data_IF_218568754909
#
_entry.id   IF_218568754909
#
_cell.length_a   1.000
_cell.length_b   1.000
_cell.length_c   1.000
_cell.angle_alpha   90.00
_cell.angle_beta   90.00
_cell.angle_gamma   90.00
#
_symmetry.space_group_name_H-M   'P 1'
#
loop_
_entity.id
_entity.type
_entity.pdbx_description
1 polymer ?
#
# COMPACT_ATOMS: atom_id res chain seq x y z
N UNK A 1 -9.85 -30.27 -2.59
CA UNK A 1 -10.95 -29.38 -3.66
C UNK A 1 -10.91 -28.08 -3.21
N UNK A 2 -10.12 -27.48 -4.15
CA UNK A 2 -9.60 -25.68 -4.05
C UNK A 2 -11.28 -25.56 -4.45
N UNK A 3 -11.63 -24.69 -3.82
CA UNK A 3 -13.25 -23.91 -3.78
C UNK A 3 -13.04 -22.70 -4.82
N UNK A 4 -14.06 -22.63 -5.47
CA UNK A 4 -14.28 -21.28 -6.69
C UNK A 4 -14.24 -20.14 -6.63
N UNK A 5 -13.52 -19.81 -5.41
CA UNK A 5 -13.49 -18.16 -4.89
C UNK A 5 -12.70 -17.75 -5.50
N UNK A 6 -11.39 -18.50 -6.26
CA UNK A 6 -10.08 -17.09 -7.04
C UNK A 6 -10.65 -16.36 -7.71
N UNK A 7 -11.98 -16.67 -8.50
CA UNK A 7 -12.27 -15.24 -9.82
C UNK A 7 -12.67 -13.94 -8.75
N UNK A 8 -12.98 -14.36 -7.76
CA UNK A 8 -13.56 -13.37 -6.80
C UNK A 8 -12.62 -12.12 -6.11
N UNK A 9 -11.75 -12.46 -5.57
CA UNK A 9 -10.10 -12.40 -5.36
C UNK A 9 -9.43 -11.26 -6.42
N UNK A 10 -9.38 -11.92 -7.29
CA UNK A 10 -8.84 -11.16 -8.49
C UNK A 10 -9.78 -10.12 -9.21
N UNK A 11 -11.09 -10.13 -9.77
CA UNK A 11 -11.98 -9.65 -9.47
C UNK A 11 -12.01 -8.68 -8.90
N UNK A 12 -11.92 -8.61 -7.72
CA UNK A 12 -12.09 -7.86 -6.29
C UNK A 12 -10.68 -6.52 -6.33
N UNK A 13 -9.40 -7.60 -6.37
CA UNK A 13 -8.32 -6.37 -6.82
C UNK A 13 -7.98 -5.87 -7.91
N UNK A 14 -8.71 -6.38 -9.32
CA UNK A 14 -9.22 -5.66 -10.32
C UNK A 14 -9.76 -4.52 -10.32
N UNK A 15 -10.99 -4.45 -9.62
CA UNK A 15 -12.11 -3.27 -9.61
C UNK A 15 -11.44 -2.34 -8.67
N UNK A 16 -10.74 -2.74 -7.32
CA UNK A 16 -10.28 -1.36 -6.78
C UNK A 16 -8.76 -1.38 -7.15
N UNK A 17 -8.07 -1.32 -8.57
CA UNK A 17 -7.18 -1.53 -9.20
C UNK A 17 -7.98 -0.17 -10.49
N UNK A 18 -9.18 -0.50 -11.07
CA UNK A 18 -9.75 0.22 -11.89
C UNK A 18 -10.01 1.60 -11.15
N UNK A 19 -10.52 1.15 -9.61
CA UNK A 19 -11.03 2.50 -8.74
C UNK A 19 -9.79 3.53 -8.15
N UNK A 20 -8.32 2.80 -8.08
CA UNK A 20 -7.49 3.55 -7.75
C UNK A 20 -6.96 4.22 -9.31
N UNK A 21 -6.73 3.76 -10.41
CA UNK A 21 -6.78 4.38 -11.45
C UNK A 21 -8.06 5.42 -12.11
N UNK A 22 -9.04 5.66 -12.05
CA UNK A 22 -10.35 6.30 -12.19
C UNK A 22 -10.16 7.13 -10.98
N UNK A 23 -9.97 6.87 -9.94
CA UNK A 23 -9.48 8.05 -8.74
C UNK A 23 -8.72 9.14 -9.66
N UNK A 24 -7.87 8.64 -9.99
CA UNK A 24 -6.58 9.51 -9.90
C UNK A 24 -7.18 10.34 -11.66
N UNK A 25 -7.88 9.77 -12.38
CA UNK A 25 -8.39 10.36 -13.33
C UNK A 25 -9.13 11.78 -13.11
N UNK A 26 -9.99 11.63 -12.38
CA UNK A 26 -10.87 12.35 -11.42
C UNK A 26 -10.37 13.23 -10.62
N UNK A 27 -9.07 13.90 -11.14
CA UNK A 27 -8.09 14.61 -10.14
C UNK A 27 -8.73 16.22 -10.27
N UNK A 28 -10.22 16.29 -9.29
CA UNK A 28 -10.89 17.49 -9.26
C UNK A 28 -10.97 17.33 -7.84
N UNK A 29 -11.23 18.60 -7.51
CA UNK A 29 -11.65 18.95 -6.05
C UNK A 29 -12.57 18.82 -5.16
N UNK A 30 -14.05 18.08 -6.26
CA UNK A 30 -15.03 17.69 -5.99
C UNK A 30 -15.40 17.00 -4.73
N UNK A 31 -14.39 16.29 -4.57
CA UNK A 31 -14.76 14.94 -4.07
C UNK A 31 -13.61 14.58 -2.56
N UNK A 32 -13.55 15.75 -1.72
CA UNK A 32 -13.26 16.11 -0.25
C UNK A 32 -14.65 16.14 0.83
N UNK A 33 -13.99 14.53 1.29
CA UNK A 33 -14.91 14.22 2.23
C UNK A 33 -14.79 15.40 3.82
N UNK A 34 -13.56 16.26 3.80
CA UNK A 34 -13.53 16.79 5.02
C UNK A 34 -12.01 17.76 4.35
N UNK A 35 -11.64 18.76 5.01
CA UNK A 35 -10.37 19.98 4.40
C UNK A 35 -9.35 18.41 4.47
N UNK A 36 -8.57 18.51 3.37
CA UNK A 36 -7.85 18.11 3.17
C UNK A 36 -8.07 16.23 2.91
N UNK A 37 -9.12 15.83 3.10
CA UNK A 37 -9.23 14.47 2.95
C UNK A 37 -9.93 14.21 1.81
N UNK A 38 -9.39 13.44 0.73
CA UNK A 38 -10.48 13.18 -0.98
C UNK A 38 -10.41 11.59 -0.66
N UNK A 39 -11.81 11.68 -1.06
CA UNK A 39 -12.33 10.23 -1.36
C UNK A 39 -11.30 9.40 -2.10
N UNK A 40 -10.69 9.74 -2.93
CA UNK A 40 -9.70 9.09 -3.84
C UNK A 40 -8.54 7.95 -3.03
N UNK A 41 -8.27 9.24 -1.89
CA UNK A 41 -7.12 8.14 -1.32
C UNK A 41 -7.05 6.87 -0.42
N UNK A 42 -8.51 7.33 0.11
CA UNK A 42 -9.22 6.11 1.03
C UNK A 42 -9.90 5.07 0.15
N UNK A 43 -10.37 5.06 -1.09
CA UNK A 43 -10.36 3.99 -1.92
C UNK A 43 -9.54 3.11 -1.89
N UNK A 44 -8.50 3.88 -2.29
CA UNK A 44 -6.97 3.10 -3.03
C UNK A 44 -6.13 2.45 -1.94
N UNK A 45 -6.72 3.04 -0.46
CA UNK A 45 -6.41 2.56 0.36
C UNK A 45 -6.95 1.24 1.34
N UNK A 46 -8.29 1.50 0.87
CA UNK A 46 -9.17 0.60 1.34
C UNK A 46 -8.96 -0.81 0.47
N UNK A 47 -8.72 -0.26 -0.78
CA UNK A 47 -8.71 -1.52 -2.03
C UNK A 47 -6.98 -2.19 -1.94
N UNK A 48 -5.94 -1.60 -1.35
CA UNK A 48 -5.14 -1.75 -1.29
C UNK A 48 -4.99 -2.61 0.07
N UNK A 49 -5.65 -2.02 1.38
CA UNK A 49 -5.41 -2.91 2.40
C UNK A 49 -6.64 -4.26 2.09
N UNK A 50 -7.66 -4.26 1.62
CA UNK A 50 -8.48 -5.39 1.19
C UNK A 50 -7.13 -6.85 0.72
N UNK A 51 -7.16 -6.12 -0.84
CA UNK A 51 -6.37 -7.25 -2.01
C UNK A 51 -5.37 -8.03 -1.41
N UNK A 52 -4.19 -7.23 -0.34
CA UNK A 52 -3.20 -7.76 0.23
C UNK A 52 -3.56 -8.24 1.57
N UNK A 53 -4.56 -8.23 2.09
CA UNK A 53 -5.17 -8.83 3.24
C UNK A 53 -5.77 -10.32 2.98
N UNK A 54 -6.54 -10.35 1.77
CA UNK A 54 -6.89 -11.90 1.34
C UNK A 54 -5.58 -12.49 0.94
N UNK A 55 -4.20 -12.13 0.52
CA UNK A 55 -3.21 -12.37 0.13
C UNK A 55 -2.38 -13.01 1.05
N UNK A 56 -2.22 -12.22 2.06
CA UNK A 56 -0.87 -12.20 3.07
C UNK A 56 -1.21 -12.53 4.80
N UNK A 57 -2.78 -11.93 5.16
CA UNK A 57 -2.54 -12.03 6.46
C UNK A 57 -3.06 -12.98 6.68
N UNK A 58 -4.62 -13.60 5.75
CA UNK A 58 -5.07 -14.44 6.64
C UNK A 58 -5.53 -15.49 5.44
N UNK A 59 -4.40 -16.42 5.41
CA UNK A 59 -4.11 -17.82 4.87
C UNK A 59 -4.98 -19.17 5.71
N UNK A 60 -4.95 -19.84 4.89
CA UNK A 60 -5.50 -20.91 5.80
C UNK A 60 -4.40 -21.95 6.59
N UNK A 61 -2.90 -21.61 6.44
CA UNK A 61 -1.04 -21.90 6.97
C UNK A 61 -1.91 -21.55 8.85
N UNK A 62 -2.12 -20.15 8.22
CA UNK A 62 -2.29 -19.09 9.67
C UNK A 62 -3.71 -19.13 10.30
N UNK A 63 -4.46 -19.10 9.87
CA UNK A 63 -5.94 -18.77 10.43
C UNK A 63 -6.91 -19.94 10.16
N UNK A 64 -6.42 -21.29 9.76
CA UNK A 64 -6.81 -22.58 9.74
C UNK A 64 -8.19 -22.42 8.94
N UNK A 65 -9.80 -22.99 9.90
CA UNK A 65 -11.26 -22.86 9.65
C UNK A 65 -11.63 -21.05 9.16
N UNK A 66 -10.95 -20.32 10.05
CA UNK A 66 -11.41 -18.72 10.41
C UNK A 66 -10.94 -18.19 9.34
N UNK A 67 -9.84 -18.55 8.17
CA UNK A 67 -9.06 -17.72 6.91
C UNK A 67 -10.85 -17.39 6.10
N UNK A 68 -11.56 -18.33 5.79
CA UNK A 68 -13.00 -17.72 4.78
C UNK A 68 -13.63 -16.84 5.64
N UNK A 69 -14.12 -16.44 7.34
CA UNK A 69 -14.73 -15.94 7.49
C UNK A 69 -14.35 -14.61 7.59
N UNK A 70 -13.02 -14.54 7.87
CA UNK A 70 -12.29 -13.27 7.87
C UNK A 70 -11.80 -12.58 6.51
N UNK A 71 -11.86 -13.53 5.22
CA UNK A 71 -11.61 -12.87 4.20
C UNK A 71 -12.76 -12.08 3.79
N UNK A 72 -13.82 -12.62 3.62
CA UNK A 72 -15.38 -11.94 3.51
C UNK A 72 -15.37 -10.90 4.39
N UNK A 73 -15.15 -10.89 6.03
CA UNK A 73 -15.27 -9.77 6.60
C UNK A 73 -14.74 -8.57 6.28
N UNK A 74 -13.40 -8.50 5.61
CA UNK A 74 -12.39 -7.95 5.23
C UNK A 74 -13.01 -7.15 3.83
N UNK A 75 -13.25 -7.64 3.31
CA UNK A 75 -13.85 -7.99 1.80
C UNK A 75 -15.12 -6.79 1.65
N UNK A 76 -15.92 -7.08 2.50
CA UNK A 76 -17.40 -6.20 3.03
C UNK A 76 -16.77 -4.65 3.84
N UNK A 77 -15.87 -4.84 4.43
CA UNK A 77 -15.23 -3.54 5.18
C UNK A 77 -14.49 -2.76 3.70
N UNK A 78 -13.60 -2.93 3.41
CA UNK A 78 -13.14 -2.54 1.96
C UNK A 78 -14.54 -1.91 1.42
N UNK A 79 -15.52 -2.65 0.95
CA UNK A 79 -16.36 -2.12 0.35
C UNK A 79 -17.19 -1.01 0.55
N UNK A 80 -17.49 -1.81 1.84
CA UNK A 80 -18.36 -0.33 3.11
C UNK A 80 -17.21 0.87 3.09
N UNK A 81 -16.13 1.02 3.09
CA UNK A 81 -14.95 1.87 3.27
C UNK A 81 -15.00 2.71 1.73
N UNK A 82 -15.05 2.12 0.73
CA UNK A 82 -14.79 2.94 -0.79
C UNK A 82 -16.23 3.22 -1.17
N UNK A 83 -17.24 2.62 -0.44
CA UNK A 83 -18.51 3.62 -0.61
C UNK A 83 -19.21 4.39 0.08
N UNK A 84 -18.55 4.58 1.39
CA UNK A 84 -18.73 5.69 2.31
C UNK A 84 -17.63 6.91 1.71
N UNK A 85 -16.52 6.28 1.00
CA UNK A 85 -15.85 7.47 0.84
C UNK A 85 -16.30 8.30 -0.71
N UNK A 86 -16.95 7.11 -1.39
CA UNK A 86 -17.24 7.92 -2.53
C UNK A 86 -19.06 8.75 -2.44
N UNK A 87 -19.84 8.28 -1.29
CA UNK A 87 -20.75 8.89 -1.19
C UNK A 87 -20.18 10.42 0.16
N UNK A 88 -19.26 10.64 0.46
CA UNK A 88 -18.63 10.84 1.37
C UNK A 88 -19.59 11.00 2.64
N UNK A 89 -19.51 9.81 3.45
CA UNK A 89 -21.03 9.49 4.37
C UNK A 89 -20.20 9.24 5.14
N UNK A 90 -19.75 9.73 6.35
CA UNK A 90 -19.68 10.06 7.62
C UNK A 90 -19.74 8.37 8.41
N UNK A 91 -20.79 7.98 8.55
CA UNK A 91 -21.27 7.00 9.15
C UNK A 91 -20.83 5.55 8.56
N UNK A 92 -20.86 5.51 7.40
CA UNK A 92 -20.32 4.51 6.55
C UNK A 92 -18.60 4.00 7.07
N UNK A 93 -17.93 5.53 6.81
CA UNK A 93 -16.64 5.07 7.10
C UNK A 93 -16.33 4.96 8.89
N UNK A 94 -17.28 5.95 9.84
CA UNK A 94 -16.59 5.15 11.04
C UNK A 94 -16.99 3.93 11.58
N UNK A 95 -18.14 3.33 11.11
CA UNK A 95 -18.45 1.54 10.71
C UNK A 95 -17.40 1.52 10.04
N UNK A 96 -16.86 1.19 8.84
CA UNK A 96 -15.93 0.64 8.52
C UNK A 96 -14.44 0.66 9.41
N UNK A 97 -14.16 1.52 9.63
CA UNK A 97 -13.67 2.30 10.57
C UNK A 97 -12.94 1.13 11.80
N UNK A 98 -13.96 1.25 12.61
CA UNK A 98 -14.68 0.40 14.11
C UNK A 98 -14.67 -1.07 13.67
N UNK A 99 -15.23 -1.26 12.86
CA UNK A 99 -15.34 -2.44 12.31
C UNK A 99 -13.81 -3.30 12.13
N UNK A 100 -12.81 -2.94 11.38
CA UNK A 100 -11.40 -3.03 11.24
C UNK A 100 -10.94 -3.09 11.96
N UNK A 101 -10.37 -1.86 12.84
CA UNK A 101 -10.25 -2.01 14.48
C UNK A 101 -10.31 -3.36 15.07
N UNK A 102 -11.65 -3.41 15.36
CA UNK A 102 -11.81 -4.84 16.17
C UNK A 102 -11.54 -6.25 14.81
N UNK A 103 -11.59 -5.70 13.71
CA UNK A 103 -11.15 -6.93 13.01
C UNK A 103 -9.33 -6.71 13.52
N UNK A 104 -8.43 -6.37 13.20
CA UNK A 104 -7.69 -6.09 13.43
C UNK A 104 -7.04 -6.67 15.06
N UNK A 105 -7.64 -6.37 16.08
CA UNK A 105 -7.25 -6.91 17.04
C UNK A 105 -7.78 -8.62 17.53
N UNK A 106 -8.87 -9.09 17.23
CA UNK A 106 -9.64 -10.14 16.59
C UNK A 106 -8.21 -11.00 16.18
N UNK A 107 -7.66 -10.38 15.51
CA UNK A 107 -6.55 -11.26 14.36
C UNK A 107 -5.32 -11.42 15.59
N UNK A 108 -4.96 -10.16 16.47
CA UNK A 108 -3.90 -10.83 16.73
C UNK A 108 -4.26 -11.75 17.85
N UNK A 109 -5.65 -12.17 18.65
CA UNK A 109 -5.77 -12.91 19.36
C UNK A 109 -5.52 -14.09 18.75
N UNK A 110 -5.98 -14.51 17.53
CA UNK A 110 -6.31 -15.67 17.19
C UNK A 110 -5.00 -16.02 16.04
N UNK A 111 -3.80 -15.14 16.44
CA UNK A 111 -2.78 -15.49 15.56
C UNK A 111 -2.15 -16.39 15.98
N UNK A 112 -1.99 -17.50 15.03
CA UNK A 112 -0.90 -18.82 15.50
C UNK A 112 0.05 -18.78 15.10
N UNK A 113 1.17 -19.07 16.09
CA UNK A 113 2.83 -18.93 15.75
C UNK A 113 2.82 -20.12 14.48
N UNK A 114 3.43 -19.81 13.26
CA UNK A 114 4.12 -20.50 12.26
C UNK A 114 5.86 -20.66 12.34
N UNK A 115 5.86 -21.33 11.57
CA UNK A 115 7.42 -21.98 11.65
C UNK A 115 8.30 -20.97 11.27
N UNK A 116 8.04 -20.16 10.27
CA UNK A 116 8.52 -18.77 10.09
C UNK A 116 8.56 -17.87 11.02
N UNK A 117 9.05 -17.63 11.68
CA UNK A 117 9.74 -17.13 13.08
C UNK A 117 9.46 -15.71 12.26
N UNK A 118 10.36 -15.07 11.17
CA UNK A 118 10.53 -13.75 10.58
C UNK A 118 9.31 -13.41 10.05
N UNK A 119 8.74 -13.71 9.75
CA UNK A 119 7.25 -13.29 9.37
C UNK A 119 6.14 -13.19 9.82
N UNK A 120 6.31 -14.08 11.31
CA UNK A 120 5.77 -13.27 12.85
C UNK A 120 5.95 -12.26 13.71
N UNK A 121 7.35 -11.59 13.35
CA UNK A 121 8.12 -10.35 13.64
C UNK A 121 7.23 -9.15 12.87
N UNK A 122 6.89 -9.55 11.16
CA UNK A 122 6.56 -8.51 10.76
C UNK A 122 5.23 -8.43 11.08
N UNK A 123 4.24 -9.27 11.08
CA UNK A 123 2.99 -9.36 11.10
C UNK A 123 2.54 -9.20 12.64
N UNK A 124 3.15 -9.42 13.66
CA UNK A 124 3.09 -8.55 15.36
C UNK A 124 3.45 -6.93 14.86
N UNK A 125 4.32 -6.52 14.24
CA UNK A 125 4.54 -5.13 14.11
C UNK A 125 3.44 -4.41 13.16
N UNK A 126 2.81 -5.01 11.85
CA UNK A 126 1.57 -4.63 11.12
C UNK A 126 0.94 -4.86 12.13
N UNK A 127 0.38 -5.46 12.32
CA UNK A 127 -0.89 -5.57 13.21
C UNK A 127 -0.95 -4.62 14.56
N UNK A 128 0.17 -4.37 15.04
CA UNK A 128 0.07 -3.03 16.39
C UNK A 128 -0.11 -2.01 15.82
N UNK A 129 0.86 -1.64 14.44
CA UNK A 129 0.32 -0.12 13.92
C UNK A 129 -0.91 -0.14 13.23
N UNK A 130 -1.32 -1.26 12.93
CA UNK A 130 -2.49 -1.29 12.22
C UNK A 130 -3.93 -0.77 13.57
N UNK A 131 -3.29 -1.02 14.50
CA UNK A 131 -4.78 -0.77 15.74
C UNK A 131 -4.11 0.61 15.88
N UNK A 132 -2.71 1.39 16.17
CA UNK A 132 -2.37 2.34 16.49
C UNK A 132 -3.33 3.50 15.36
N UNK A 133 -3.03 3.22 14.21
CA UNK A 133 -3.61 3.73 12.64
C UNK A 133 -5.31 3.51 12.54
N UNK A 134 -5.45 2.51 13.16
CA UNK A 134 -7.36 2.82 13.42
C UNK A 134 -7.99 3.59 14.65
N UNK A 135 -7.11 3.59 15.25
CA UNK A 135 -7.02 4.72 16.91
C UNK A 135 -6.92 5.91 16.28
N UNK A 136 -6.31 5.86 16.04
CA UNK A 136 -5.67 7.25 14.94
C UNK A 136 -6.98 8.03 14.02
N UNK A 137 -7.39 7.20 13.10
CA UNK A 137 -8.15 7.72 11.50
C UNK A 137 -9.67 7.78 12.23
N UNK A 138 -10.28 7.27 13.44
CA UNK A 138 -11.36 7.30 14.40
C UNK A 138 -11.37 8.51 14.85
N UNK A 139 -10.45 8.48 15.72
CA UNK A 139 -9.87 9.81 16.10
C UNK A 139 -10.09 10.86 15.03
N UNK A 140 -9.47 11.72 14.14
CA UNK A 140 -9.25 12.13 13.00
C UNK A 140 -10.44 12.36 12.37
N UNK A 141 -11.51 11.63 12.16
CA UNK A 141 -12.80 11.37 11.50
C UNK A 141 -13.53 12.11 12.42
N UNK A 142 -13.51 12.33 13.93
CA UNK A 142 -14.26 12.99 15.01
C UNK A 142 -13.91 14.52 15.41
N UNK A 143 -12.61 14.47 15.20
CA UNK A 143 -11.90 15.48 15.83
C UNK A 143 -10.95 16.37 15.12
N UNK A 144 -10.87 17.69 14.99
CA UNK A 144 -9.87 18.29 14.08
C UNK A 144 -8.51 18.32 14.61
N UNK A 145 -8.50 18.29 16.44
CA UNK A 145 -7.17 18.25 17.03
C UNK A 145 -7.19 17.00 18.51
N UNK A 146 -5.78 16.11 18.08
CA UNK A 146 -5.44 15.39 18.81
C UNK A 146 -4.56 16.04 19.69
N UNK A 147 -5.13 16.32 21.57
CA UNK A 147 -4.32 17.87 22.10
C UNK A 147 -4.96 18.87 21.55
N UNK A 148 -3.11 18.97 21.05
CA UNK A 148 -2.76 20.40 20.73
C UNK A 148 -2.20 20.71 19.55
N UNK A 149 -2.28 19.70 18.76
CA UNK A 149 -1.79 19.33 17.48
C UNK A 149 -3.15 18.95 16.17
N UNK A 150 -3.00 19.58 15.08
CA UNK A 150 -4.16 19.63 14.38
C UNK A 150 -4.03 18.36 13.33
N UNK A 151 -5.12 17.50 13.29
CA UNK A 151 -5.02 15.97 12.72
C UNK A 151 -5.65 16.46 11.60
N UNK A 152 -4.09 15.94 10.79
CA UNK A 152 -4.24 15.25 9.59
C UNK A 152 -4.42 14.29 8.45
N UNK A 153 -4.82 14.59 7.27
CA UNK A 153 -5.32 13.03 6.78
C UNK A 153 -4.48 12.53 6.08
N UNK A 154 -3.30 13.22 5.42
CA UNK A 154 -1.90 12.45 5.62
C UNK A 154 -1.70 11.41 6.23
N UNK A 155 -1.75 11.88 7.49
CA UNK A 155 -1.27 11.16 8.77
C UNK A 155 -2.31 9.31 8.59
N UNK A 156 -3.76 9.52 8.39
CA UNK A 156 -4.15 8.58 8.15
C UNK A 156 -4.24 7.66 7.04
N UNK A 157 -3.80 8.54 5.93
CA UNK A 157 -3.43 7.47 4.77
C UNK A 157 -2.04 6.55 5.12
N UNK A 158 -1.15 7.29 5.64
CA UNK A 158 0.01 6.59 5.69
C UNK A 158 -0.05 5.49 7.26
N UNK A 159 -1.20 5.43 7.86
CA UNK A 159 -1.40 4.68 8.78
C UNK A 159 -2.25 3.53 8.32
N UNK A 160 -2.97 3.44 7.67
CA UNK A 160 -3.71 2.29 6.28
C UNK A 160 -2.91 1.35 6.30
N UNK A 161 -1.89 2.42 5.30
CA UNK A 161 -0.73 1.29 3.93
C UNK A 161 -0.10 0.97 4.60
N UNK A 162 0.67 1.47 5.85
CA UNK A 162 2.01 1.29 6.38
C UNK A 162 2.09 -0.43 7.29
N UNK A 163 1.17 -0.69 8.07
CA UNK A 163 0.81 -1.96 8.65
C UNK A 163 0.96 -2.78 7.20
N UNK A 164 0.41 -2.78 5.91
CA UNK A 164 0.62 -3.72 4.80
C UNK A 164 1.91 -3.14 3.99
N UNK A 165 2.43 -2.25 4.36
CA UNK A 165 4.14 -1.89 3.66
C UNK A 165 4.73 -2.81 4.33
N UNK A 166 4.96 -3.16 5.28
CA UNK A 166 5.75 -3.97 6.73
C UNK A 166 5.31 -5.92 6.28
N UNK A 167 3.84 -6.00 5.65
CA UNK A 167 3.96 -6.99 5.56
C UNK A 167 4.80 -7.54 4.01
N UNK A 168 4.71 -6.88 2.65
CA UNK A 168 5.31 -6.92 1.79
C UNK A 168 6.58 -6.95 1.73
N UNK A 169 7.47 -6.25 2.74
CA UNK A 169 8.82 -5.94 3.10
C UNK A 169 9.15 -7.32 3.75
N UNK A 170 8.54 -8.12 4.59
CA UNK A 170 8.52 -9.18 4.47
C UNK A 170 9.08 -10.31 3.86
N UNK A 171 8.14 -10.04 3.06
CA UNK A 171 8.48 -10.70 1.28
C UNK A 171 9.96 -9.99 0.80
N UNK A 172 10.18 -9.22 0.83
CA UNK A 172 11.10 -8.32 -0.31
C UNK A 172 12.54 -8.59 0.94
N UNK A 173 12.69 -8.81 2.15
CA UNK A 173 13.84 -8.92 3.38
C UNK A 173 13.98 -10.30 3.14
N UNK A 174 13.19 -11.62 2.76
CA UNK A 174 13.31 -12.96 2.52
C UNK A 174 14.05 -13.21 0.53
N UNK A 175 13.16 -12.60 0.02
CA UNK A 175 13.76 -12.71 -1.49
C UNK A 175 15.27 -11.86 -1.50
N UNK A 176 16.02 -10.95 -0.71
CA UNK A 176 16.85 -10.37 -0.45
C UNK A 176 17.68 -11.41 0.07
N UNK A 177 17.45 -12.28 1.04
CA UNK A 177 18.12 -13.16 1.62
C UNK A 177 19.16 -12.66 2.83
N UNK A 178 18.09 -11.92 3.64
CA UNK A 178 19.08 -10.88 4.38
C UNK A 178 18.75 -12.09 6.01
N UNK A 179 19.91 -12.15 6.42
CA UNK A 179 20.14 -12.90 7.42
C UNK A 179 18.95 -12.40 9.09
N UNK A 180 18.55 -13.52 9.86
CA UNK A 180 17.61 -12.88 10.90
C UNK A 180 18.36 -12.03 12.00
N UNK A 181 19.67 -11.83 11.86
CA UNK A 181 19.57 -10.73 13.08
C UNK A 181 19.36 -9.32 12.35
N UNK A 182 19.51 -9.15 10.69
CA UNK A 182 19.39 -7.85 10.27
C UNK A 182 18.29 -7.48 9.77
N UNK A 183 16.97 -8.85 9.99
CA UNK A 183 15.61 -8.58 9.87
C UNK A 183 14.90 -7.66 11.41
N UNK A 184 15.44 -7.81 12.55
CA UNK A 184 14.89 -7.27 13.43
C UNK A 184 15.28 -5.89 13.28
N UNK A 185 16.79 -5.44 12.77
CA UNK A 185 17.35 -4.02 12.88
C UNK A 185 16.19 -3.24 11.29
N UNK A 186 16.31 -4.36 10.48
CA UNK A 186 15.35 -3.62 9.65
C UNK A 186 13.93 -3.28 10.05
N UNK A 187 13.35 -4.32 10.92
CA UNK A 187 12.04 -4.14 11.06
C UNK A 187 11.93 -2.81 12.06
N UNK A 188 12.77 -2.77 13.25
CA UNK A 188 13.27 -1.55 14.00
C UNK A 188 13.23 -0.07 13.36
N UNK A 189 13.93 -0.21 12.28
CA UNK A 189 14.43 0.89 11.49
C UNK A 189 13.26 1.23 10.55
N UNK A 190 12.30 0.54 10.17
CA UNK A 190 11.25 0.91 9.41
C UNK A 190 10.41 1.15 9.99
N UNK A 191 9.74 0.56 11.14
CA UNK A 191 9.40 0.82 12.38
C UNK A 191 9.10 1.99 13.46
N UNK A 192 10.40 1.96 13.55
CA UNK A 192 10.93 3.22 14.29
C UNK A 192 11.07 4.48 13.40
N UNK A 193 11.52 4.49 11.86
CA UNK A 193 11.97 5.80 11.29
C UNK A 193 10.45 5.99 10.76
N UNK A 194 9.15 5.44 10.27
CA UNK A 194 7.95 5.67 10.43
C UNK A 194 6.95 6.02 11.30
N UNK A 195 7.08 5.50 12.53
CA UNK A 195 6.76 6.14 13.64
C UNK A 195 7.35 7.37 14.39
N UNK A 196 8.66 7.77 14.49
CA UNK A 196 9.68 8.83 14.69
C UNK A 196 9.07 10.16 13.30
N UNK A 197 8.89 9.81 12.17
CA UNK A 197 8.31 10.79 10.83
C UNK A 197 6.99 11.16 11.38
N UNK A 198 6.16 10.00 11.82
CA UNK A 198 4.44 11.06 12.37
C UNK A 198 4.83 11.69 13.42
N UNK A 199 5.62 11.17 14.58
CA UNK A 199 5.76 12.13 15.30
C UNK A 199 6.67 13.66 15.29
N UNK A 200 7.64 13.49 14.51
CA UNK A 200 7.95 14.73 14.38
C UNK A 200 6.56 15.50 13.55
N UNK A 201 5.92 14.85 12.48
CA UNK A 201 5.26 16.11 11.86
C UNK A 201 4.08 16.14 12.74
N UNK A 202 3.22 15.88 13.67
CA UNK A 202 2.54 15.45 14.85
C UNK A 202 3.26 17.13 15.85
N UNK A 203 4.39 16.86 16.03
CA UNK A 203 4.43 18.21 17.23
C UNK A 203 5.39 19.20 16.00
N UNK A 204 4.97 19.06 14.39
CA UNK A 204 5.60 20.01 13.83
C UNK A 204 7.76 20.07 13.99
N UNK A 205 7.85 19.15 14.22
CA UNK A 205 9.50 19.33 14.31
C UNK A 205 10.21 18.20 13.07
N UNK A 206 10.43 19.15 12.62
CA UNK A 206 10.98 18.84 11.07
C UNK A 206 12.36 18.44 11.12
N UNK A 207 13.15 18.66 12.26
CA UNK A 207 14.50 17.77 12.12
C UNK A 207 14.25 16.52 12.02
N UNK A 208 13.21 15.96 13.43
CA UNK A 208 12.97 14.60 13.34
C UNK A 208 12.08 14.16 12.18
N UNK A 209 11.66 14.80 11.55
CA UNK A 209 10.84 14.09 10.11
C UNK A 209 11.33 14.16 9.16
N UNK A 210 12.56 15.09 8.70
CA UNK A 210 13.30 14.71 7.80
C UNK A 210 14.74 13.58 8.44
N UNK A 211 15.16 13.46 9.67
CA UNK A 211 16.19 12.50 9.64
C UNK A 211 15.56 11.25 9.49
N UNK A 212 14.16 10.91 10.26
CA UNK A 212 13.46 9.49 9.48
C UNK A 212 13.43 9.24 8.21
N UNK A 213 13.22 10.50 7.68
CA UNK A 213 12.61 10.24 5.85
C UNK A 213 14.08 9.45 5.36
N UNK A 214 15.03 10.46 5.87
CA UNK A 214 16.29 10.14 5.04
C UNK A 214 17.05 8.46 5.61
N UNK A 215 16.84 8.10 7.11
CA UNK A 215 17.24 6.93 7.55
C UNK A 215 16.61 5.56 6.96
N UNK A 216 14.77 6.04 6.64
CA UNK A 216 14.07 4.97 5.06
C UNK A 216 14.23 5.56 4.11
N UNK A 217 14.98 5.96 3.37
CA UNK A 217 15.77 5.97 1.96
C UNK A 217 16.63 5.77 2.27
N UNK A 218 17.69 6.00 2.88
CA UNK A 218 18.87 5.59 2.94
C UNK A 218 18.66 3.46 3.17
N UNK A 219 17.56 3.19 3.89
CA UNK A 219 17.13 1.70 4.34
C UNK A 219 17.32 1.33 3.08
N UNK A 220 15.77 1.85 1.98
CA UNK A 220 15.83 1.59 0.43
C UNK A 220 16.62 1.58 -0.37
N UNK A 221 17.49 2.39 -0.37
CA UNK A 221 19.23 2.19 -1.43
C UNK A 221 20.07 1.47 -1.05
N UNK A 222 19.79 1.09 0.41
CA UNK A 222 20.62 -0.22 0.72
C UNK A 222 19.71 -1.49 0.13
N UNK A 223 18.68 -1.36 0.10
CA UNK A 223 18.23 -3.00 -0.73
C UNK A 223 17.79 -3.01 -1.81
N UNK A 224 17.97 -1.19 -3.05
CA UNK A 224 18.09 -1.34 -4.43
C UNK A 224 19.46 -1.79 -4.36
N UNK A 225 20.71 -1.39 -3.99
CA UNK A 225 22.30 -1.89 -4.04
C UNK A 225 22.01 -3.69 -4.09
N UNK A 226 21.55 -4.18 -2.66
CA UNK A 226 21.50 -5.64 -2.52
C UNK A 226 20.32 -6.34 -3.82
N UNK A 227 19.54 -5.86 -4.34
CA UNK A 227 18.68 -6.65 -5.30
C UNK A 227 19.81 -6.22 -6.90
N UNK A 228 20.77 -5.58 -6.88
CA UNK A 228 21.39 -5.14 -8.38
C UNK A 228 22.31 -6.33 -7.72
N UNK A 229 23.59 -6.34 -6.69
CA UNK A 229 23.90 -7.57 -6.46
C UNK A 229 23.87 -8.82 -6.25
N UNK A 230 22.59 -9.22 -6.11
CA UNK A 230 21.79 -10.63 -5.97
C UNK A 230 21.20 -10.86 -7.90
N UNK A 231 21.04 -9.64 -8.56
CA UNK A 231 20.93 -9.67 -9.80
C UNK A 231 19.43 -9.89 -10.14
N UNK A 232 18.39 -9.56 -9.11
CA UNK A 232 16.93 -9.72 -9.36
C UNK A 232 16.29 -8.85 -9.36
N UNK A 233 16.06 -8.74 -10.93
CA UNK A 233 15.39 -7.85 -11.78
C UNK A 233 14.02 -7.11 -11.23
N UNK A 234 13.40 -8.03 -10.20
CA UNK A 234 11.60 -7.54 -10.09
C UNK A 234 12.52 -6.43 -8.89
N UNK A 235 13.11 -7.14 -8.03
CA UNK A 235 13.15 -6.73 -7.13
C UNK A 235 13.73 -4.77 -6.74
N UNK A 236 14.85 -5.04 -8.46
CA UNK A 236 15.39 -4.13 -8.65
C UNK A 236 14.37 -2.82 -9.00
N UNK A 237 13.20 -3.37 -9.71
CA UNK A 237 12.52 -2.65 -10.33
C UNK A 237 11.27 -2.00 -9.32
N UNK A 238 10.73 -3.08 -8.50
CA UNK A 238 10.28 -2.71 -6.98
C UNK A 238 11.02 -1.38 -6.66
N UNK A 239 11.98 -1.91 -5.91
CA UNK A 239 12.90 -0.54 -5.24
C UNK A 239 13.50 0.29 -5.67
N UNK A 240 13.17 0.63 -6.81
CA UNK A 240 13.55 2.03 -7.58
C UNK A 240 11.98 2.76 -7.47
N UNK A 241 10.82 1.98 -7.57
CA UNK A 241 9.48 2.29 -8.18
C UNK A 241 9.37 3.22 -6.15
N UNK A 242 10.05 2.59 -4.94
CA UNK A 242 10.10 2.83 -3.93
C UNK A 242 10.79 4.06 -3.68
N UNK A 243 11.92 3.93 -4.38
CA UNK A 243 12.98 4.98 -4.26
C UNK A 243 12.14 6.31 -4.54
N UNK A 244 11.87 6.35 -5.69
CA UNK A 244 11.28 7.48 -6.57
C UNK A 244 9.67 8.00 -5.97
N UNK A 245 9.26 6.93 -5.12
CA UNK A 245 7.82 7.45 -3.80
C UNK A 245 8.60 8.04 -2.56
N UNK A 246 9.80 7.64 -2.41
CA UNK A 246 10.30 8.32 -1.13
C UNK A 246 11.18 9.47 -1.47
N UNK A 247 11.58 9.85 -2.31
CA UNK A 247 12.32 11.34 -3.29
C UNK A 247 11.29 12.52 -3.23
N UNK A 248 10.08 12.01 -3.63
CA UNK A 248 8.88 12.72 -4.05
C UNK A 248 8.14 13.51 -2.36
N UNK A 249 8.39 11.62 -1.40
CA UNK A 249 7.76 12.38 -0.05
C UNK A 249 8.95 13.48 0.65
N UNK A 250 10.35 12.83 0.57
CA UNK A 250 11.34 14.20 0.92
C UNK A 250 11.09 15.79 0.00
N UNK A 251 10.80 15.37 -0.98
CA UNK A 251 10.72 16.75 -2.01
C UNK A 251 9.48 17.61 -0.84
N UNK A 252 8.24 16.81 -0.67
CA UNK A 252 6.91 17.56 -0.77
C UNK A 252 7.32 18.10 1.02
N UNK A 253 8.06 17.01 1.71
CA UNK A 253 9.21 18.33 3.15
C UNK A 253 9.66 19.28 2.78
N UNK A 254 10.46 19.27 2.07
CA UNK A 254 11.45 20.50 1.71
C UNK A 254 10.69 21.60 0.78
N UNK A 255 9.47 21.65 0.11
CA UNK A 255 8.15 22.73 -0.70
C UNK A 255 7.29 22.74 0.11
N UNK A 256 6.78 22.10 1.24
CA UNK A 256 5.61 22.40 1.96
C UNK A 256 5.70 23.55 2.73
N UNK A 257 6.80 24.14 3.06
CA UNK A 257 6.78 25.79 3.41
C UNK A 257 6.59 26.65 2.82
N UNK A 258 5.93 26.55 1.02
CA UNK A 258 5.38 27.39 0.49
C UNK A 258 4.71 27.68 0.08
N UNK A 259 3.68 27.15 0.75
CA UNK A 259 1.75 27.33 1.08
C UNK A 259 0.89 26.57 -0.32
N UNK A 260 1.12 27.21 -1.01
CA UNK A 260 0.31 26.17 -2.26
C UNK A 260 0.88 25.25 -3.07
N UNK A 261 2.11 25.24 -3.31
CA UNK A 261 2.85 24.37 -3.92
C UNK A 261 2.85 23.04 -3.19
N UNK A 262 2.56 23.21 -1.39
CA UNK A 262 2.57 22.15 -0.61
C UNK A 262 1.32 20.85 -0.92
N UNK A 263 0.56 21.78 -1.47
CA UNK A 263 -1.07 20.44 -1.32
C UNK A 263 -0.62 19.54 -2.56
N UNK A 264 -0.56 20.33 -3.88
CA UNK A 264 -0.05 19.43 -4.89
C UNK A 264 0.74 18.67 -4.84
N UNK A 265 1.86 18.82 -4.16
CA UNK A 265 2.92 18.19 -3.79
C UNK A 265 2.72 16.56 -2.95
N UNK A 266 1.77 17.65 -2.14
CA UNK A 266 1.78 16.28 -1.13
C UNK A 266 0.62 15.32 -1.84
N UNK A 267 -0.60 16.00 -2.85
CA UNK A 267 -1.49 14.86 -3.93
C UNK A 267 -0.65 14.03 -4.43
N UNK A 268 0.14 14.03 -5.13
CA UNK A 268 1.27 13.91 -5.76
C UNK A 268 1.92 12.95 -5.12
N UNK A 269 2.46 13.16 -4.29
CA UNK A 269 3.38 12.00 -3.42
C UNK A 269 2.56 10.93 -2.92
N UNK A 270 0.90 11.21 -2.40
CA UNK A 270 0.04 9.96 -2.07
C UNK A 270 -0.32 9.14 -3.54
N UNK A 271 -0.29 9.93 -4.36
CA UNK A 271 -0.85 8.98 -5.77
C UNK A 271 0.38 8.22 -6.01
N UNK A 272 1.69 8.07 -6.29
CA UNK A 272 2.73 7.84 -6.81
C UNK A 272 3.22 6.79 -5.23
N UNK A 273 3.09 7.32 -3.82
CA UNK A 273 2.90 6.03 -3.21
C UNK A 273 1.67 5.16 -2.94
N UNK A 274 0.84 5.20 -3.72
CA UNK A 274 -0.32 4.50 -3.51
C UNK A 274 0.08 3.54 -4.91
N UNK A 275 0.58 4.30 -6.63
CA UNK A 275 0.73 3.63 -7.37
C UNK A 275 2.05 3.07 -7.43
N UNK A 276 2.79 2.89 -6.58
CA UNK A 276 4.24 1.93 -5.96
C UNK A 276 4.51 1.24 -5.32
N UNK A 277 3.63 1.43 -4.30
CA UNK A 277 4.12 0.35 -3.16
C UNK A 277 2.84 -0.69 -3.36
N UNK A 278 1.26 -0.29 -3.63
CA UNK A 278 0.26 -0.64 -3.14
C UNK A 278 0.39 -1.68 -4.76
N UNK A 279 0.16 -1.46 -5.47
CA UNK A 279 0.13 -2.19 -6.89
C UNK A 279 1.47 -2.71 -7.08
N UNK A 280 2.63 -2.11 -7.20
CA UNK A 280 3.65 -3.58 -7.22
C UNK A 280 4.26 -4.73 -6.15
N UNK A 281 3.63 -3.99 -5.30
CA UNK A 281 3.77 -5.34 -3.80
C UNK A 281 2.65 -6.23 -4.70
N UNK A 282 1.28 -5.81 -4.46
CA UNK A 282 0.07 -7.08 -4.95
C UNK A 282 0.46 -7.46 -6.51
N UNK A 283 0.89 -6.97 -6.86
CA UNK A 283 1.40 -7.73 -8.10
C UNK A 283 2.57 -8.91 -8.04
N UNK A 284 3.42 -8.21 -7.78
CA UNK A 284 4.60 -9.37 -7.61
C UNK A 284 3.97 -10.45 -6.61
N UNK A 285 3.46 -10.10 -5.84
CA UNK A 285 2.89 -11.32 -4.90
C UNK A 285 2.15 -12.36 -5.33
N UNK A 286 0.99 -11.89 -6.31
CA UNK A 286 -0.20 -12.68 -7.25
C UNK A 286 1.04 -13.38 -7.99
N UNK A 287 2.29 -12.92 -8.83
CA UNK A 287 3.07 -13.49 -10.17
C UNK A 287 3.98 -14.35 -9.07
N UNK A 288 4.34 -14.21 -8.02
CA UNK A 288 4.93 -15.22 -6.89
C UNK A 288 4.01 -16.44 -6.51
N UNK A 289 2.79 -16.44 -6.48
CA UNK A 289 1.93 -17.23 -6.00
C UNK A 289 1.33 -18.01 -7.37
N UNK A 290 1.71 -17.49 -8.04
CA UNK A 290 1.18 -18.38 -9.55
C UNK A 290 2.48 -18.68 -10.19
N UNK A 291 3.77 -18.87 -9.80
CA UNK A 291 5.07 -19.12 -10.14
C UNK A 291 5.37 -18.72 -11.31
N UNK A 292 5.07 -17.16 -11.73
CA UNK A 292 5.98 -16.60 -13.25
C UNK A 292 6.98 -16.44 -12.71
N UNK A 293 7.73 -16.49 -13.72
CA UNK A 293 9.49 -16.14 -14.12
C UNK A 293 9.72 -14.94 -13.88
N UNK A 294 10.88 -14.76 -13.33
CA UNK A 294 11.23 -13.36 -13.03
C UNK A 294 11.40 -12.15 -14.11
N UNK A 295 11.03 -12.33 -15.13
CA UNK A 295 11.34 -12.48 -16.78
C UNK A 295 9.64 -11.57 -16.70
N UNK A 296 9.10 -12.23 -16.79
CA UNK A 296 7.65 -12.18 -16.90
C UNK A 296 7.07 -10.90 -15.64
N UNK A 297 7.96 -11.54 -14.10
CA UNK A 297 7.31 -10.16 -13.29
C UNK A 297 7.86 -9.36 -13.75
N UNK A 298 9.45 -9.01 -14.46
CA UNK A 298 10.07 -7.49 -14.91
C UNK A 298 9.10 -6.97 -15.62
N UNK A 299 8.53 -7.83 -16.62
CA UNK A 299 7.58 -6.62 -17.52
C UNK A 299 6.72 -6.44 -17.07
N UNK A 300 5.50 -7.52 -15.93
CA UNK A 300 4.40 -6.06 -15.43
C UNK A 300 4.52 -4.93 -15.06
N UNK A 301 5.93 -5.08 -14.08
CA UNK A 301 6.67 -4.63 -13.05
C UNK A 301 7.01 -3.55 -13.94
N UNK A 302 7.66 -3.56 -15.28
CA UNK A 302 8.32 -2.00 -16.01
C UNK A 302 6.91 -1.21 -16.20
N UNK A 303 6.08 -1.85 -16.52
CA UNK A 303 4.95 -1.00 -17.18
C UNK A 303 4.22 0.06 -15.59
N UNK A 304 4.58 -0.57 -14.69
CA UNK A 304 3.87 0.46 -13.62
C UNK A 304 5.28 1.16 -12.95
N UNK A 305 6.14 1.07 -13.46
CA UNK A 305 7.38 1.62 -13.29
C UNK A 305 7.78 3.06 -14.44
N UNK A 306 7.27 2.82 -15.36
CA UNK A 306 7.06 3.74 -16.61
C UNK A 306 6.34 4.58 -16.26
N UNK A 307 4.65 3.85 -16.03
CA UNK A 307 3.87 5.04 -15.60
C UNK A 307 4.35 6.10 -14.23
N UNK A 308 4.80 5.72 -13.42
CA UNK A 308 5.84 6.59 -12.22
C UNK A 308 6.87 7.22 -12.69
N UNK A 309 7.27 6.79 -13.66
CA UNK A 309 8.51 7.62 -14.35
C UNK A 309 7.72 8.68 -15.17
N UNK A 310 6.74 8.60 -16.03
CA UNK A 310 5.61 9.68 -16.65
C UNK A 310 5.36 10.39 -15.74
N UNK A 311 4.16 9.92 -14.75
CA UNK A 311 3.66 10.37 -13.74
C UNK A 311 4.98 11.85 -13.00
N UNK A 312 5.94 11.48 -12.67
CA UNK A 312 7.15 11.86 -11.93
C UNK A 312 6.97 13.56 -12.26
N UNK A 313 7.44 13.70 -13.88
CA UNK A 313 7.42 14.71 -15.05
C UNK A 313 6.52 16.04 -14.62
N UNK A 314 5.28 15.16 -15.39
CA UNK A 314 4.10 15.86 -15.05
C UNK A 314 3.61 16.45 -13.58
N UNK A 315 4.15 15.91 -12.04
CA UNK A 315 3.72 16.45 -11.42
C UNK A 315 4.54 17.88 -10.92
N UNK A 316 5.61 17.77 -11.37
CA UNK A 316 6.72 18.38 -11.38
C UNK A 316 6.58 19.60 -12.22
N UNK A 317 6.24 19.88 -13.50
CA UNK A 317 6.23 20.78 -14.67
C UNK A 317 4.70 20.88 -15.39
N UNK A 318 3.88 20.21 -14.45
CA UNK A 318 2.09 19.83 -15.16
C UNK A 318 2.06 19.84 -16.31
N UNK A 319 3.38 18.86 -16.82
CA UNK A 319 3.06 18.31 -18.77
C UNK A 319 1.64 17.36 -18.67
N UNK A 320 0.13 17.97 -19.07
CA UNK A 320 -0.88 17.13 -19.26
C UNK A 320 -0.60 15.49 -19.71
N UNK A 321 0.09 15.72 -21.18
CA UNK A 321 0.45 14.27 -22.22
C UNK A 321 0.82 13.24 -21.19
N UNK A 322 1.67 13.52 -20.66
CA UNK A 322 2.75 12.10 -19.28
C UNK A 322 1.79 12.05 -18.31
N UNK A 323 0.49 12.93 -17.84
CA UNK A 323 -0.70 12.05 -16.90
C UNK A 323 -1.15 11.44 -17.77
N UNK A 324 -1.96 11.08 -19.18
CA UNK A 324 -2.26 10.65 -19.99
C UNK A 324 -1.38 9.61 -20.03
N UNK A 325 -0.26 9.51 -20.60
CA UNK A 325 0.46 8.38 -20.56
C UNK A 325 1.13 7.99 -19.19
N UNK A 326 1.10 7.59 -18.09
CA UNK A 326 1.20 7.49 -16.90
C UNK A 326 -0.32 6.77 -16.75
N UNK A 327 -1.56 7.35 -17.14
CA UNK A 327 -3.16 6.65 -16.66
C UNK A 327 -2.77 5.74 -17.50
N UNK A 328 -2.62 5.49 -18.52
CA UNK A 328 -2.72 4.28 -19.64
C UNK A 328 -1.89 3.23 -19.53
N UNK A 329 -0.23 3.34 -19.52
CA UNK A 329 0.26 2.66 -18.58
C UNK A 329 0.05 2.02 -17.27
N UNK A 330 -0.63 2.70 -16.25
CA UNK A 330 -1.11 1.80 -15.34
C UNK A 330 -2.31 0.83 -15.46
N UNK A 331 -3.71 1.28 -16.27
CA UNK A 331 -4.25 0.46 -17.01
C UNK A 331 -4.03 -0.57 -17.87
N UNK A 332 -3.50 -0.47 -18.52
CA UNK A 332 -2.16 -1.79 -18.83
C UNK A 332 -1.80 -2.53 -18.26
N UNK A 333 -1.24 -1.99 -17.02
CA UNK A 333 -0.66 -2.92 -16.09
C UNK A 333 -1.62 -3.64 -15.20
N UNK A 334 -2.88 -2.95 -14.90
CA UNK A 334 -4.13 -3.00 -14.82
C UNK A 334 -4.67 -4.67 -15.13
N UNK A 335 -5.03 -4.36 -16.31
CA UNK A 335 -5.44 -5.45 -17.12
C UNK A 335 -4.44 -6.32 -17.54
N UNK A 336 -3.10 -6.12 -18.10
CA UNK A 336 -2.08 -7.41 -18.73
C UNK A 336 -2.01 -8.42 -17.66
N UNK A 337 -1.98 -7.75 -16.05
CA UNK A 337 -1.93 -8.76 -15.02
C UNK A 337 -3.00 -10.09 -14.93
N UNK A 338 -3.91 -9.74 -14.77
CA UNK A 338 -5.00 -10.07 -14.47
C UNK A 338 -5.76 -11.50 -15.77
N UNK A 339 -5.36 -11.03 -16.85
CA UNK A 339 -5.36 -11.56 -18.19
C UNK A 339 -5.03 -12.74 -18.30
N UNK A 340 -3.24 -12.12 -17.83
CA UNK A 340 -2.26 -13.61 -17.82
C UNK A 340 -2.19 -14.21 -16.59
N UNK A 341 -2.96 -13.55 -15.47
CA UNK A 341 -3.36 -14.70 -14.64
C UNK A 341 -4.27 -15.61 -14.79
N UNK A 342 -5.26 -15.32 -15.32
CA UNK A 342 -6.70 -16.06 -15.78
C UNK A 342 -6.15 -16.57 -16.93
N UNK A 343 -5.60 -16.32 -17.80
CA UNK A 343 -4.71 -17.26 -18.81
C UNK A 343 -4.03 -18.44 -18.36
N UNK A 344 -3.35 -18.42 -17.08
CA UNK A 344 -2.93 -19.14 -16.59
C UNK A 344 -3.25 -20.36 -15.74
N UNK A 345 -4.04 -19.64 -15.21
CA UNK A 345 -5.21 -20.70 -14.37
C UNK A 345 -6.44 -21.29 -15.38
N UNK A 346 -6.73 -21.06 -16.52
CA UNK A 346 -7.17 -21.76 -17.37
C UNK A 346 -6.48 -23.12 -18.12
N UNK A 347 -5.32 -22.60 -18.24
CA UNK A 347 -4.11 -23.50 -18.64
C UNK A 347 -4.46 -24.59 -17.41
N UNK A 348 -3.94 -24.46 -16.07
CA UNK A 348 -3.81 -25.28 -15.20
C UNK A 348 -5.03 -26.08 -14.99
N UNK A 349 -5.90 -25.36 -15.21
CA UNK A 349 -7.38 -26.70 -14.76
C UNK A 349 -7.28 -27.56 -16.23
N UNK A 350 -6.91 -27.22 -17.27
CA UNK A 350 -6.80 -28.10 -18.84
C UNK A 350 -8.15 -27.61 -19.51
N UNK A 351 -8.96 -26.54 -19.11
CA UNK A 351 -9.83 -25.65 -20.05
C UNK A 351 -9.25 -25.29 -21.16
N UNK A 352 -9.58 -25.68 -22.61
CA UNK A 352 -9.47 -25.43 -23.63
C UNK A 352 -9.44 -23.94 -23.93
N UNK A 353 -8.41 -23.25 -24.71
CA UNK A 353 -8.74 -22.16 -24.98
C UNK A 353 -9.89 -21.37 -25.68
#
# INVERSE_FOLDING_TARGET
MQAPFFPVLGFASLAHILLIALSAYLYTDSYRIAPGVHAHGLIGIAGFCYCMFLSFLITRQRYGNLTMPLQILFALFSLIMATGALLSEYFLLNLAASASLFGCLMLWHFFRNTSNQRENVFMRAAVIISVLCWVYFLYSLNFEYFFMFETRFSYVLLALSFPMSLLLFSRYVDMLNISTPLVNLTIATLVGGVLSMFFGMLLQWYWVEKISAGVLLLLISLYLIRAFRLGNIALIVAFTGLLLTGLSGVWYVLVAESGTVAMDVLRTHAHLAHFAWATFGIYLLLMLRHSFSSMQQALFLSLLLLSLTALVPHLLFDVPILLHISTTLFLAAGLCLPLALWHQIRHNLGIAD
#
